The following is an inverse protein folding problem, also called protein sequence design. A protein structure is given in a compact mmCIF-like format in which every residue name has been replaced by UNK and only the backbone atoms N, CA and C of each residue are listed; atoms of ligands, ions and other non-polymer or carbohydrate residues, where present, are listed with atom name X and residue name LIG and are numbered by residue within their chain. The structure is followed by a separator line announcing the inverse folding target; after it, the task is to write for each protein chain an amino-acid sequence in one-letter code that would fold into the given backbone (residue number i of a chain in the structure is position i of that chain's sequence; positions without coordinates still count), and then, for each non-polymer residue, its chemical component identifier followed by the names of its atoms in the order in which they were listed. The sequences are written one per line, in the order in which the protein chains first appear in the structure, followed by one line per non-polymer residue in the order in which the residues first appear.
data_IF_488740842642
#
_entry.id   IF_488740842642
#
_cell.length_a   1.000
_cell.length_b   1.000
_cell.length_c   1.000
_cell.angle_alpha   90.00
_cell.angle_beta   90.00
_cell.angle_gamma   90.00
#
_symmetry.space_group_name_H-M   'P 1'
#
loop_
_entity.id
_entity.type
_entity.pdbx_description
1 polymer ?
#
# COMPACT_ATOMS: atom_id res chain seq x y z
N UNK A 1 -8.99 67.38 14.96
CA UNK A 1 -10.53 67.80 14.51
C UNK A 1 -11.75 66.66 14.56
N UNK A 2 -11.91 66.87 16.15
CA UNK A 2 -13.49 66.59 15.68
C UNK A 2 -14.29 65.57 15.28
N UNK A 3 -15.49 64.67 16.05
CA UNK A 3 -15.90 64.91 17.57
C UNK A 3 -16.97 63.87 17.06
N UNK A 4 -17.06 62.66 17.80
CA UNK A 4 -18.06 62.83 19.12
C UNK A 4 -19.62 62.29 18.64
N UNK A 5 -20.02 61.04 19.13
CA UNK A 5 -21.23 61.25 20.26
C UNK A 5 -22.27 60.71 19.72
N UNK A 6 -23.36 59.84 20.11
CA UNK A 6 -23.84 59.47 21.66
C UNK A 6 -24.64 58.59 21.35
N UNK A 7 -25.00 57.17 22.28
CA UNK A 7 -25.49 56.65 23.18
C UNK A 7 -27.10 57.13 22.91
N UNK A 8 -28.00 56.32 23.05
CA UNK A 8 -29.22 56.33 23.60
C UNK A 8 -30.05 55.08 24.18
N UNK A 9 -29.97 55.00 25.47
CA UNK A 9 -30.76 53.96 26.45
C UNK A 9 -32.51 54.17 26.10
N UNK A 10 -33.55 52.93 25.68
CA UNK A 10 -34.91 53.48 25.87
C UNK A 10 -35.17 52.14 27.06
N UNK A 11 -35.78 52.99 28.01
CA UNK A 11 -36.52 52.21 29.26
C UNK A 11 -37.91 52.34 28.66
N UNK A 12 -38.85 51.29 29.01
CA UNK A 12 -40.20 51.25 29.19
C UNK A 12 -40.40 50.46 29.99
N UNK A 13 -41.06 51.14 31.44
CA UNK A 13 -41.54 50.78 32.68
C UNK A 13 -43.24 50.42 31.39
N UNK A 14 -43.78 49.08 31.97
CA UNK A 14 -45.07 49.47 32.00
C UNK A 14 -45.57 48.31 33.30
N UNK A 15 -46.77 48.88 33.53
CA UNK A 15 -47.25 49.01 35.19
C UNK A 15 -48.44 47.39 34.95
N UNK A 16 -48.75 47.33 36.15
CA UNK A 16 -49.17 45.81 36.89
C UNK A 16 -50.68 46.43 36.69
N UNK A 17 -51.28 44.83 36.06
CA UNK A 17 -53.04 45.05 36.01
C UNK A 17 -52.83 43.54 36.56
N UNK A 18 -53.49 43.25 37.61
CA UNK A 18 -54.16 42.23 37.94
C UNK A 18 -54.84 41.09 37.29
N UNK A 19 -55.33 40.35 36.41
CA UNK A 19 -56.80 39.23 35.87
C UNK A 19 -56.41 37.59 36.53
N UNK A 20 -57.22 37.14 36.85
CA UNK A 20 -57.48 36.23 37.74
C UNK A 20 -56.55 34.78 36.82
N UNK A 21 -56.63 34.06 37.61
CA UNK A 21 -57.08 32.36 37.19
C UNK A 21 -57.10 31.64 35.98
N UNK A 22 -55.75 31.57 35.31
CA UNK A 22 -55.85 30.58 34.40
C UNK A 22 -54.30 28.93 34.81
N UNK A 23 -54.86 28.27 35.32
CA UNK A 23 -53.43 27.12 35.48
C UNK A 23 -52.88 27.06 34.56
N UNK A 24 -51.57 27.56 34.35
CA UNK A 24 -50.63 27.58 33.54
C UNK A 24 -49.87 25.74 33.49
N UNK A 25 -50.18 24.55 33.21
CA UNK A 25 -49.57 23.67 32.74
C UNK A 25 -48.16 24.19 32.12
N UNK A 26 -47.52 23.96 32.97
CA UNK A 26 -45.30 23.97 32.52
C UNK A 26 -45.69 22.07 31.81
N UNK A 27 -45.97 22.18 30.33
CA UNK A 27 -45.18 21.06 29.73
C UNK A 27 -43.88 20.93 29.21
N UNK A 28 -43.14 20.76 30.09
CA UNK A 28 -41.64 20.34 30.17
C UNK A 28 -41.19 19.68 28.80
N UNK A 29 -40.59 20.34 27.79
CA UNK A 29 -40.63 19.66 26.83
C UNK A 29 -39.23 18.90 27.28
N UNK A 30 -39.02 17.93 27.58
CA UNK A 30 -37.54 16.84 27.96
C UNK A 30 -36.99 16.52 26.43
N UNK A 31 -36.00 17.69 26.08
CA UNK A 31 -35.69 16.94 25.37
C UNK A 31 -34.25 15.82 25.32
N UNK A 32 -35.33 14.63 25.34
CA UNK A 32 -34.25 13.30 25.06
C UNK A 32 -33.16 13.84 24.09
N UNK A 33 -32.35 14.09 24.33
CA UNK A 33 -30.74 13.80 23.12
C UNK A 33 -30.83 12.35 23.01
N UNK A 34 -31.10 11.49 22.12
CA UNK A 34 -30.99 10.32 21.65
C UNK A 34 -29.41 10.30 21.41
N UNK A 35 -28.12 10.35 21.71
CA UNK A 35 -27.04 10.10 21.23
C UNK A 35 -27.26 8.91 20.85
N UNK A 36 -27.62 8.49 19.31
CA UNK A 36 -27.15 7.43 18.75
C UNK A 36 -25.79 7.39 18.83
N UNK A 37 -25.12 6.09 19.73
CA UNK A 37 -23.87 5.81 19.44
C UNK A 37 -23.48 5.67 17.92
N UNK A 38 -22.71 6.49 17.16
CA UNK A 38 -22.33 5.36 15.67
C UNK A 38 -22.00 4.28 15.86
N UNK A 39 -22.41 3.65 15.52
CA UNK A 39 -21.75 2.01 15.57
C UNK A 39 -21.49 2.48 14.36
N UNK A 40 -20.21 2.98 14.43
CA UNK A 40 -18.95 2.39 13.47
C UNK A 40 -18.94 0.86 13.76
N UNK A 41 -19.55 0.10 12.83
CA UNK A 41 -19.22 -1.47 11.90
C UNK A 41 -18.15 -1.02 12.49
N UNK A 42 -17.84 -2.37 13.29
CA UNK A 42 -16.22 -2.96 14.01
C UNK A 42 -15.87 -3.71 12.55
N UNK A 43 -15.11 -2.93 12.02
CA UNK A 43 -14.13 -3.30 10.57
C UNK A 43 -13.66 -4.98 11.29
N UNK A 44 -14.07 -5.90 10.83
CA UNK A 44 -13.75 -7.11 11.04
C UNK A 44 -12.04 -7.38 10.95
N UNK A 45 -11.35 -7.89 12.49
CA UNK A 45 -9.95 -8.25 12.25
C UNK A 45 -9.77 -8.96 11.50
N UNK A 46 -8.30 -9.19 10.32
CA UNK A 46 -7.89 -9.89 9.32
C UNK A 46 -8.37 -11.66 9.26
N UNK A 47 -8.91 -12.08 8.92
CA UNK A 47 -9.11 -13.50 9.47
C UNK A 47 -8.32 -14.40 7.91
N UNK A 48 -7.92 -15.68 8.49
CA UNK A 48 -7.44 -15.96 7.74
C UNK A 48 -8.45 -16.93 6.60
N UNK A 49 -6.99 -17.04 5.52
CA UNK A 49 -8.59 -17.26 4.16
C UNK A 49 -9.33 -16.70 3.53
N UNK A 50 -9.36 -14.96 4.06
CA UNK A 50 -10.56 -14.13 3.52
C UNK A 50 -9.35 -12.40 3.58
N UNK A 51 -9.80 -12.05 2.11
CA UNK A 51 -8.86 -10.98 2.24
C UNK A 51 -9.88 -9.36 2.93
N UNK A 52 -9.17 -8.80 3.28
CA UNK A 52 -9.13 -7.77 4.24
C UNK A 52 -9.47 -6.65 3.62
N UNK A 53 -10.49 -6.16 3.77
CA UNK A 53 -10.89 -4.54 3.22
C UNK A 53 -10.78 -3.66 4.35
N UNK A 54 -9.80 -2.77 4.26
CA UNK A 54 -9.72 -1.56 5.29
C UNK A 54 -10.33 -0.19 4.77
N UNK A 55 -11.42 0.50 6.36
CA UNK A 55 -11.43 1.76 5.43
C UNK A 55 -10.59 2.66 6.48
N UNK A 56 -10.21 3.59 6.47
CA UNK A 56 -9.59 4.59 7.21
C UNK A 56 -10.91 5.47 8.16
N UNK A 57 -10.53 6.35 9.08
CA UNK A 57 -11.51 6.87 9.47
C UNK A 57 -11.28 8.68 8.64
N UNK A 58 -11.09 8.82 7.82
CA UNK A 58 -10.89 9.41 6.34
C UNK A 58 -11.48 9.09 5.10
N UNK A 59 -12.34 8.12 5.29
CA UNK A 59 -12.97 7.11 4.34
C UNK A 59 -12.21 6.49 3.28
N UNK A 60 -10.98 6.42 3.37
CA UNK A 60 -10.04 6.33 2.19
C UNK A 60 -9.91 4.68 2.86
N UNK A 61 -10.54 3.86 1.71
CA UNK A 61 -10.26 2.18 1.59
C UNK A 61 -8.95 1.43 0.70
N UNK A 62 -8.63 0.50 1.23
CA UNK A 62 -7.60 0.11 0.37
C UNK A 62 -8.08 -1.46 0.95
N UNK A 63 -7.07 -2.69 -0.29
CA UNK A 63 -7.57 -3.83 -0.03
C UNK A 63 -6.03 -4.76 0.58
N UNK A 64 -6.31 -5.72 0.88
CA UNK A 64 -5.28 -6.36 1.50
C UNK A 64 -5.31 -8.11 1.39
N UNK A 65 -4.54 -8.64 0.31
CA UNK A 65 -5.02 -9.77 -0.37
C UNK A 65 -4.49 -11.13 0.89
N UNK A 66 -5.02 -12.07 0.98
CA UNK A 66 -4.45 -13.04 2.05
C UNK A 66 -3.84 -14.19 0.99
N UNK A 67 -2.47 -14.59 1.40
CA UNK A 67 -1.27 -15.05 0.87
C UNK A 67 -1.53 -16.17 2.09
N UNK A 68 -1.39 -17.47 1.14
CA UNK A 68 -1.38 -18.90 2.07
C UNK A 68 0.31 -19.42 2.05
N UNK A 69 0.13 -19.84 3.49
CA UNK A 69 1.98 -20.48 3.23
C UNK A 69 1.98 -21.36 1.80
N UNK A 70 3.67 -21.54 1.56
CA UNK A 70 3.76 -22.18 0.56
C UNK A 70 5.22 -22.56 0.28
N UNK A 71 5.58 -23.43 -0.72
CA UNK A 71 6.90 -23.80 -1.23
C UNK A 71 7.20 -23.33 -2.25
N UNK A 72 7.95 -22.51 -3.12
CA UNK A 72 8.10 -22.22 -4.47
C UNK A 72 9.92 -21.96 -4.94
N UNK A 73 9.69 -21.71 -6.41
CA UNK A 73 11.43 -21.57 -6.78
C UNK A 73 11.63 -19.79 -7.00
N UNK A 74 12.53 -19.34 -5.74
CA UNK A 74 12.85 -18.15 -6.33
C UNK A 74 13.67 -18.11 -6.63
N UNK A 75 14.09 -16.74 -7.61
CA UNK A 75 15.08 -16.82 -8.85
C UNK A 75 14.63 -17.03 -10.37
N UNK A 76 15.47 -17.01 -11.27
CA UNK A 76 15.12 -17.44 -12.48
C UNK A 76 15.91 -18.80 -12.94
N UNK A 77 15.44 -19.83 -14.14
CA UNK A 77 16.23 -20.71 -14.39
C UNK A 77 17.34 -20.19 -15.13
N UNK A 78 18.12 -20.97 -15.68
CA UNK A 78 19.21 -20.69 -16.26
C UNK A 78 18.98 -20.00 -17.87
N UNK A 79 18.04 -20.90 -18.37
CA UNK A 79 17.86 -19.87 -19.52
C UNK A 79 16.88 -19.03 -19.80
N UNK A 80 16.15 -18.26 -18.64
CA UNK A 80 15.26 -16.99 -18.62
C UNK A 80 15.80 -15.90 -19.49
N UNK A 81 15.08 -15.45 -20.69
CA UNK A 81 15.15 -14.53 -21.26
C UNK A 81 15.67 -13.09 -20.01
N UNK A 82 17.14 -12.27 -20.36
CA UNK A 82 17.08 -11.56 -19.49
C UNK A 82 17.62 -11.73 -18.25
N UNK A 83 17.83 -12.55 -17.56
CA UNK A 83 17.98 -13.58 -15.83
C UNK A 83 18.91 -12.81 -15.73
N UNK A 84 19.87 -12.13 -14.91
CA UNK A 84 21.08 -11.85 -14.41
C UNK A 84 21.60 -13.09 -13.10
N UNK A 85 23.07 -13.36 -13.39
CA UNK A 85 23.63 -13.90 -12.16
C UNK A 85 23.08 -14.07 -10.66
N UNK A 86 22.67 -12.55 -9.70
CA UNK A 86 22.01 -12.24 -8.77
C UNK A 86 20.84 -13.08 -8.66
N UNK A 87 20.18 -13.71 -9.87
CA UNK A 87 18.81 -14.68 -9.30
C UNK A 87 18.99 -15.84 -9.52
N UNK A 88 20.24 -16.57 -8.97
CA UNK A 88 19.50 -18.06 -8.84
C UNK A 88 19.18 -18.89 -8.34
N UNK A 89 18.31 -19.69 -8.99
CA UNK A 89 16.81 -20.18 -8.18
C UNK A 89 17.25 -21.17 -7.61
N UNK A 90 16.67 -21.13 -6.51
CA UNK A 90 16.66 -21.79 -5.56
C UNK A 90 15.14 -21.98 -4.40
N UNK A 91 14.73 -23.18 -3.38
CA UNK A 91 13.90 -23.35 -2.96
C UNK A 91 13.39 -22.84 -1.72
N UNK A 92 12.88 -21.49 -1.49
CA UNK A 92 12.25 -21.13 -0.77
C UNK A 92 10.76 -21.45 0.10
N UNK A 93 10.56 -21.75 1.10
CA UNK A 93 9.30 -22.30 1.90
C UNK A 93 9.14 -20.87 2.82
N UNK A 94 7.51 -20.48 2.61
CA UNK A 94 7.07 -19.49 3.71
C UNK A 94 6.03 -20.19 4.52
N UNK A 95 6.17 -19.96 5.64
CA UNK A 95 5.50 -20.98 7.06
C UNK A 95 4.32 -20.48 7.43
N UNK A 96 4.57 -19.05 7.53
CA UNK A 96 3.49 -18.16 7.66
C UNK A 96 2.44 -17.67 6.75
N UNK A 97 1.17 -17.61 6.82
CA UNK A 97 0.40 -16.79 6.63
C UNK A 97 0.35 -15.31 6.62
N UNK A 98 0.86 -14.20 5.55
CA UNK A 98 0.23 -12.87 5.57
C UNK A 98 -0.90 -12.31 4.82
N UNK A 99 -0.60 -10.86 4.15
CA UNK A 99 -1.49 -10.16 3.27
C UNK A 99 -0.48 -9.37 2.74
N UNK A 100 -0.54 -9.36 1.40
CA UNK A 100 -0.13 -7.94 0.53
C UNK A 100 -1.30 -7.43 0.03
N UNK A 101 -0.39 -6.01 -0.06
CA UNK A 101 -1.42 -4.86 -0.71
C UNK A 101 -1.86 -5.08 -2.28
N UNK A 102 -3.34 -5.18 -2.38
CA UNK A 102 -3.66 -6.04 -3.72
C UNK A 102 -3.20 -4.72 -4.78
N UNK A 103 -2.76 -3.80 -4.05
CA UNK A 103 -1.82 -2.68 -5.13
C UNK A 103 -0.65 -2.19 -4.58
N UNK A 104 0.18 -1.42 -5.09
CA UNK A 104 1.18 -0.08 -4.76
C UNK A 104 0.32 0.89 -3.61
N UNK A 105 0.80 1.07 -2.31
CA UNK A 105 0.35 2.45 -1.79
C UNK A 105 0.01 3.72 -2.47
N UNK A 106 -1.28 3.70 -2.93
CA UNK A 106 -1.26 5.18 -3.54
C UNK A 106 -1.59 6.69 -2.56
N UNK A 107 -1.31 7.42 -3.77
CA UNK A 107 -1.42 8.89 -3.20
C UNK A 107 -2.24 9.39 -2.17
N UNK A 108 -3.52 8.85 -2.47
CA UNK A 108 -4.61 9.36 -1.72
C UNK A 108 -4.52 8.28 0.14
N UNK A 109 -3.65 7.16 -0.01
CA UNK A 109 -3.57 6.16 1.16
C UNK A 109 -2.35 6.75 1.52
N UNK A 110 -1.66 7.44 1.27
CA UNK A 110 -0.19 8.04 1.57
C UNK A 110 -1.12 9.45 2.45
N UNK A 111 -1.46 10.37 1.75
CA UNK A 111 -2.01 11.46 2.25
C UNK A 111 -2.89 11.14 3.34
N UNK A 112 -3.50 9.83 3.35
CA UNK A 112 -4.62 10.01 4.54
C UNK A 112 -3.93 9.42 6.09
N UNK A 113 -2.91 8.94 5.90
CA UNK A 113 -2.01 8.66 7.14
C UNK A 113 -0.86 9.63 7.47
N UNK A 114 -0.09 9.96 6.39
CA UNK A 114 0.84 10.88 6.58
C UNK A 114 0.84 12.84 6.29
N UNK A 115 -0.60 13.06 6.21
CA UNK A 115 -0.80 14.58 5.69
C UNK A 115 -0.23 15.24 4.48
N UNK A 116 0.72 15.00 3.95
CA UNK A 116 1.72 14.72 2.66
C UNK A 116 1.91 14.32 1.19
N UNK A 117 2.18 14.90 -0.02
CA UNK A 117 2.13 13.80 -0.98
C UNK A 117 3.71 14.64 -1.32
N UNK A 118 4.28 13.89 -1.41
CA UNK A 118 5.95 14.01 -2.11
C UNK A 118 5.92 13.57 -3.44
N UNK A 119 4.88 12.89 -4.69
CA UNK A 119 5.45 12.51 -5.50
C UNK A 119 5.15 13.14 -6.32
N UNK A 120 6.10 13.32 -7.56
CA UNK A 120 6.05 13.85 -9.04
C UNK A 120 4.65 14.19 -10.13
N UNK A 121 4.09 13.22 -9.84
CA UNK A 121 2.98 12.91 -10.50
C UNK A 121 1.87 13.01 -9.56
N UNK A 122 0.84 14.14 -9.97
CA UNK A 122 0.00 13.83 -8.78
C UNK A 122 -1.39 13.25 -9.44
N UNK A 123 -2.06 12.68 -8.63
CA UNK A 123 -3.38 11.50 -8.82
C UNK A 123 -3.46 10.61 -7.27
N UNK A 124 -4.87 10.70 -7.23
CA UNK A 124 -5.56 9.85 -6.07
C UNK A 124 -4.94 8.66 -6.34
N UNK A 125 -5.06 7.71 -7.30
CA UNK A 125 -4.91 6.40 -7.32
C UNK A 125 -3.54 6.19 -8.41
N UNK A 126 -2.67 7.30 -8.31
CA UNK A 126 -1.32 6.95 -8.63
C UNK A 126 -0.56 6.27 -7.53
N UNK A 127 0.16 5.77 -8.22
CA UNK A 127 1.25 4.94 -7.05
C UNK A 127 2.03 6.37 -6.31
N UNK A 128 2.23 6.11 -4.86
CA UNK A 128 3.11 7.30 -4.25
C UNK A 128 4.81 6.77 -4.73
N UNK A 129 5.34 7.66 -4.96
CA UNK A 129 6.68 7.81 -5.56
C UNK A 129 7.27 8.81 -5.23
N UNK A 130 9.07 9.34 -4.78
CA UNK A 130 9.38 9.71 -3.91
C UNK A 130 9.52 9.16 -2.24
N UNK A 131 9.49 8.23 -1.78
CA UNK A 131 9.43 7.83 -1.05
C UNK A 131 10.86 7.08 -0.75
N UNK A 132 11.59 7.48 0.35
CA UNK A 132 12.68 6.47 1.04
C UNK A 132 12.27 5.03 1.52
N UNK A 133 13.04 4.22 2.16
CA UNK A 133 12.66 3.16 2.32
C UNK A 133 12.57 3.21 3.90
N UNK A 134 12.92 3.74 4.49
CA UNK A 134 12.89 4.72 6.09
C UNK A 134 11.01 5.46 5.73
N UNK A 135 10.73 6.19 5.01
CA UNK A 135 9.68 7.24 4.89
C UNK A 135 9.01 5.70 4.55
N UNK A 136 9.18 4.45 3.62
CA UNK A 136 8.18 3.93 4.13
C UNK A 136 7.64 2.58 4.93
N UNK A 137 8.74 2.31 5.66
CA UNK A 137 8.38 1.68 7.12
C UNK A 137 7.89 2.71 8.36
N UNK A 138 8.44 4.08 7.97
CA UNK A 138 7.35 5.05 9.37
C UNK A 138 5.99 4.89 8.63
N UNK A 139 5.75 5.30 7.61
CA UNK A 139 4.68 5.33 6.82
C UNK A 139 3.52 3.70 7.72
N UNK A 140 4.05 2.36 7.45
CA UNK A 140 4.00 1.23 8.08
C UNK A 140 3.71 1.04 9.66
N UNK A 141 4.54 2.11 10.01
CA UNK A 141 4.59 2.03 11.68
C UNK A 141 2.84 3.07 11.81
N UNK A 142 3.15 4.21 11.66
CA UNK A 142 2.06 4.89 11.28
C UNK A 142 0.47 4.25 11.12
N UNK A 143 0.45 3.84 10.02
CA UNK A 143 -0.57 2.67 9.86
C UNK A 143 -1.12 1.66 10.78
N UNK A 144 0.12 1.19 11.10
CA UNK A 144 -0.17 0.23 12.40
C UNK A 144 -0.66 0.91 13.64
N UNK A 145 -0.34 1.91 13.97
CA UNK A 145 -0.94 2.75 14.96
C UNK A 145 -2.35 2.79 15.35
N UNK A 146 -2.64 3.58 13.68
CA UNK A 146 -3.73 4.35 13.65
C UNK A 146 -4.88 2.90 14.11
N UNK A 147 -4.64 1.97 13.15
CA UNK A 147 -5.27 0.49 13.06
C UNK A 147 -5.40 -0.02 14.38
N UNK A 148 -4.77 -0.03 15.29
CA UNK A 148 -4.47 -0.57 16.68
C UNK A 148 -5.65 0.33 17.68
N UNK A 149 -5.15 1.58 17.44
CA UNK A 149 -5.92 2.82 18.33
C UNK A 149 -7.43 2.67 18.02
N UNK A 150 -7.68 2.26 16.93
CA UNK A 150 -8.98 2.36 16.13
C UNK A 150 -9.63 0.83 16.39
N UNK A 151 -9.09 -0.12 16.94
CA UNK A 151 -9.39 -1.30 17.30
C UNK A 151 -9.61 -2.37 16.38
N UNK A 152 -9.18 -2.05 14.99
CA UNK A 152 -9.64 -2.74 13.65
C UNK A 152 -8.10 -4.19 14.04
N UNK A 153 -7.15 -3.48 14.27
CA UNK A 153 -6.10 -4.50 13.99
C UNK A 153 -5.18 -5.02 15.39
N UNK A 154 -5.49 -6.28 15.51
CA UNK A 154 -4.69 -7.00 16.88
C UNK A 154 -3.88 -6.36 16.89
N UNK A 155 -3.07 -6.57 18.24
CA UNK A 155 -2.18 -6.38 18.51
C UNK A 155 -0.68 -7.25 18.50
N UNK A 156 -0.92 -8.10 18.07
CA UNK A 156 -0.19 -9.44 17.42
C UNK A 156 -0.10 -8.90 15.74
N UNK A 157 -0.32 -8.55 15.09
CA UNK A 157 -0.23 -8.16 13.92
C UNK A 157 0.39 -6.61 13.46
N UNK A 158 1.14 -6.25 12.51
CA UNK A 158 1.90 -5.20 11.89
C UNK A 158 1.62 -5.31 10.56
N UNK A 159 1.77 -3.92 10.35
CA UNK A 159 2.12 -3.31 8.81
C UNK A 159 3.37 -3.31 8.35
N UNK A 160 4.11 -3.93 7.17
CA UNK A 160 5.47 -3.80 6.91
C UNK A 160 5.59 -3.48 5.42
N UNK A 161 7.08 -3.78 5.41
CA UNK A 161 7.05 -4.03 3.63
C UNK A 161 6.91 -5.88 3.77
N UNK A 162 7.03 -6.16 2.46
CA UNK A 162 7.39 -7.55 2.24
C UNK A 162 8.51 -8.15 2.51
N UNK A 163 8.85 -8.80 2.81
CA UNK A 163 10.38 -9.43 2.28
C UNK A 163 10.65 -9.94 0.64
N UNK A 164 11.78 -10.21 0.51
CA UNK A 164 11.64 -10.05 -0.85
C UNK A 164 11.46 -11.29 -1.37
N UNK A 165 11.42 -12.45 -0.70
CA UNK A 165 10.71 -13.39 -1.15
C UNK A 165 8.96 -13.34 -0.65
N UNK A 166 8.64 -12.97 -0.02
CA UNK A 166 6.85 -12.89 0.37
C UNK A 166 6.68 -11.96 -1.00
N UNK A 167 7.36 -11.31 -1.60
CA UNK A 167 6.83 -10.29 -2.88
C UNK A 167 7.21 -11.11 -4.13
N UNK A 168 8.17 -11.93 -4.33
CA UNK A 168 8.22 -13.12 -5.63
C UNK A 168 7.30 -13.84 -5.23
N UNK A 169 6.76 -14.38 -3.85
CA UNK A 169 5.59 -15.33 -4.10
C UNK A 169 4.72 -15.21 -4.31
N UNK A 170 4.31 -13.63 -4.09
CA UNK A 170 2.65 -13.38 -4.17
C UNK A 170 3.22 -12.66 -5.29
N UNK A 171 3.83 -12.70 -6.35
CA UNK A 171 3.93 -11.98 -7.84
C UNK A 171 3.83 -13.03 -8.54
N UNK A 172 4.49 -14.40 -8.27
CA UNK A 172 4.50 -15.32 -9.36
C UNK A 172 3.12 -15.98 -9.14
N UNK A 173 1.95 -16.04 -8.13
CA UNK A 173 0.61 -16.61 -7.73
C UNK A 173 0.45 -17.90 -8.14
N UNK A 174 1.73 -18.75 -8.25
CA UNK A 174 1.59 -20.60 -8.36
C UNK A 174 2.38 -20.69 -9.93
N UNK A 175 2.34 -19.67 -10.98
CA UNK A 175 3.07 -19.23 -12.00
C UNK A 175 5.30 -19.67 -11.94
N UNK A 176 5.43 -20.32 -12.71
CA UNK A 176 7.10 -20.96 -13.02
C UNK A 176 7.67 -19.68 -14.46
N UNK A 177 6.92 -19.20 -14.51
CA UNK A 177 7.11 -18.32 -15.93
C UNK A 177 7.97 -17.04 -15.45
N UNK A 178 8.33 -16.03 -16.56
CA UNK A 178 9.15 -14.66 -16.35
C UNK A 178 7.75 -13.96 -15.82
N UNK A 179 6.82 -14.14 -16.26
CA UNK A 179 5.63 -13.24 -15.49
C UNK A 179 4.56 -14.19 -15.37
N UNK A 180 3.69 -13.02 -14.01
CA UNK A 180 2.87 -13.17 -13.38
C UNK A 180 1.41 -14.58 -14.17
N UNK A 181 1.44 -14.11 -15.54
CA UNK A 181 0.18 -14.13 -16.40
C UNK A 181 0.20 -15.84 -17.09
N UNK A 182 1.38 -16.20 -16.24
CA UNK A 182 1.97 -17.42 -16.96
C UNK A 182 2.65 -17.77 -18.50
N UNK A 183 3.16 -16.17 -18.75
CA UNK A 183 4.21 -16.53 -20.41
C UNK A 183 5.49 -15.91 -19.42
N UNK A 184 6.16 -16.25 -20.72
CA UNK A 184 7.85 -16.06 -20.30
C UNK A 184 7.40 -14.55 -21.25
N UNK A 185 8.90 -13.73 -21.26
CA UNK A 185 9.07 -11.81 -22.10
C UNK A 185 9.05 -12.65 -23.74
N UNK A 186 8.70 -12.10 -24.44
CA UNK A 186 8.70 -12.15 -26.12
C UNK A 186 9.67 -11.31 -26.98
N UNK A 187 10.42 -10.64 -25.81
CA UNK A 187 11.61 -10.15 -26.66
C UNK A 187 12.13 -10.40 -27.98
N UNK A 188 12.31 -9.45 -28.98
CA UNK A 188 12.88 -10.56 -30.02
C UNK A 188 14.87 -9.86 -29.59
N UNK A 189 15.15 -8.48 -29.04
CA UNK A 189 16.63 -8.65 -28.69
C UNK A 189 17.09 -9.40 -27.19
N UNK A 190 18.22 -9.76 -27.17
CA UNK A 190 19.18 -11.05 -26.49
C UNK A 190 18.47 -10.55 -24.91
N UNK A 191 18.51 -9.40 -24.81
CA UNK A 191 19.22 -8.15 -23.61
C UNK A 191 17.32 -8.30 -23.17
N UNK A 192 16.15 -8.69 -24.12
CA UNK A 192 14.96 -8.31 -23.35
C UNK A 192 14.98 -6.59 -22.94
N UNK A 193 15.44 -5.78 -23.91
CA UNK A 193 15.20 -4.35 -23.70
C UNK A 193 13.96 -3.21 -24.56
N UNK A 194 13.92 -4.67 -25.49
CA UNK A 194 13.43 -3.96 -26.71
C UNK A 194 11.64 -4.61 -25.96
N UNK A 195 10.39 -4.08 -27.20
CA UNK A 195 8.97 -4.51 -27.05
C UNK A 195 8.52 -6.01 -26.21
N UNK A 196 7.99 -6.18 -25.50
CA UNK A 196 7.13 -7.69 -25.15
C UNK A 196 5.94 -7.27 -24.82
N UNK A 197 5.18 -8.08 -25.96
CA UNK A 197 3.44 -8.10 -25.83
C UNK A 197 3.20 -9.23 -24.39
N UNK A 198 3.55 -10.13 -24.27
CA UNK A 198 3.86 -10.21 -23.18
C UNK A 198 3.80 -9.63 -21.46
N UNK A 199 4.61 -9.10 -21.94
CA UNK A 199 4.42 -8.08 -20.65
C UNK A 199 3.58 -6.61 -21.03
N UNK A 200 3.32 -6.50 -21.83
CA UNK A 200 2.15 -4.81 -21.97
C UNK A 200 1.17 -5.55 -21.08
N UNK A 201 0.58 -6.67 -21.48
CA UNK A 201 -0.40 -7.13 -20.71
C UNK A 201 -0.82 -7.21 -18.97
N UNK A 202 0.44 -6.81 -18.37
CA UNK A 202 0.86 -7.03 -17.37
C UNK A 202 1.02 -5.75 -16.82
N UNK A 203 1.95 -4.94 -17.45
CA UNK A 203 3.23 -3.67 -16.58
C UNK A 203 2.60 -2.58 -17.57
N UNK A 204 2.98 -1.94 -16.79
CA UNK A 204 3.45 -0.21 -17.11
C UNK A 204 4.93 -0.46 -17.37
N UNK A 205 5.90 -0.11 -18.10
CA UNK A 205 7.32 -0.57 -18.79
C UNK A 205 7.59 0.32 -19.41
N UNK A 206 8.68 0.50 -19.72
CA UNK A 206 9.52 1.78 -20.73
C UNK A 206 9.17 2.36 -22.16
N UNK A 207 8.26 0.62 -22.76
CA UNK A 207 7.57 0.69 -23.76
C UNK A 207 6.48 1.70 -23.90
N UNK A 208 5.84 0.99 -23.24
CA UNK A 208 4.02 1.42 -23.00
C UNK A 208 3.61 2.86 -22.14
N UNK A 209 4.96 3.59 -21.12
CA UNK A 209 4.38 3.79 -20.01
C UNK A 209 3.95 5.74 -20.58
N UNK A 210 4.57 5.82 -21.40
CA UNK A 210 4.50 6.96 -21.70
C UNK A 210 5.51 8.20 -20.67
N UNK A 211 6.75 7.14 -20.00
CA UNK A 211 7.81 7.96 -18.88
C UNK A 211 6.94 8.52 -17.57
N UNK A 212 6.00 7.87 -17.50
CA UNK A 212 5.13 8.23 -15.93
C UNK A 212 4.61 7.56 -15.52
N UNK A 213 4.29 7.94 -14.48
CA UNK A 213 3.28 6.95 -13.52
C UNK A 213 1.70 6.47 -13.91
N UNK A 214 1.10 5.25 -14.07
CA UNK A 214 -0.19 5.10 -14.14
C UNK A 214 -1.16 4.84 -13.03
N UNK A 215 -2.66 4.80 -12.93
CA UNK A 215 -3.28 4.24 -11.92
C UNK A 215 -3.33 3.15 -11.66
N UNK A 216 -2.89 2.34 -10.48
CA UNK A 216 -3.48 1.47 -10.19
C UNK A 216 -4.04 0.43 -10.94
N UNK A 217 -3.90 -0.71 -11.19
CA UNK A 217 -4.98 -1.63 -11.58
C UNK A 217 -5.34 -1.51 -12.94
N UNK A 218 -5.06 -0.82 -13.68
CA UNK A 218 -5.26 -0.80 -14.71
C UNK A 218 -5.05 -1.66 -15.82
N UNK A 219 -3.78 -2.74 -15.60
CA UNK A 219 -3.29 -3.75 -16.15
C UNK A 219 -4.05 -5.28 -15.33
N UNK A 220 -3.83 -6.29 -15.93
CA UNK A 220 -4.30 -7.58 -15.58
C UNK A 220 -3.60 -7.87 -14.55
N UNK A 221 -4.24 -8.57 -13.23
CA UNK A 221 -3.77 -8.78 -12.19
C UNK A 221 -3.05 -10.31 -12.18
N UNK A 222 -2.39 -10.65 -11.26
CA UNK A 222 -1.77 -12.04 -11.23
C UNK A 222 -3.67 -13.05 -10.26
N UNK A 223 -3.24 -14.22 -10.81
CA UNK A 223 -4.17 -15.64 -10.31
C UNK A 223 -4.60 -14.90 -8.87
N UNK A 224 -3.71 -14.25 -7.88
CA UNK A 224 -4.14 -14.07 -6.68
C UNK A 224 -4.78 -12.52 -6.28
N UNK A 225 -5.10 -11.92 -7.19
CA UNK A 225 -5.75 -10.75 -7.62
C UNK A 225 -4.89 -9.92 -7.14
N UNK A 226 -3.54 -9.55 -7.40
CA UNK A 226 -2.77 -8.72 -7.00
C UNK A 226 -2.24 -8.01 -8.54
N UNK A 227 -2.31 -6.62 -8.27
CA UNK A 227 -2.24 -5.68 -9.66
C UNK A 227 -0.74 -5.10 -9.75
N UNK A 228 -0.33 -4.67 -10.58
CA UNK A 228 1.54 -4.04 -11.22
C UNK A 228 2.58 -4.57 -10.43
N UNK A 229 2.24 -6.06 -10.58
CA UNK A 229 3.87 -6.78 -9.71
C UNK A 229 4.46 -6.81 -10.70
N UNK A 230 4.32 -5.97 -11.72
CA UNK A 230 5.20 -5.73 -13.04
C UNK A 230 5.22 -4.17 -13.84
N UNK A 231 6.17 -3.71 -13.63
CA UNK A 231 6.63 -2.51 -13.59
C UNK A 231 5.39 -1.54 -12.73
N UNK A 232 4.63 -0.17 -13.46
CA UNK A 232 4.69 1.02 -12.93
C UNK A 232 5.70 1.78 -11.74
N UNK A 233 6.15 1.23 -10.91
CA UNK A 233 6.90 2.24 -10.23
C UNK A 233 7.76 0.23 -9.47
N UNK A 234 8.72 0.60 -9.41
CA UNK A 234 10.02 -0.88 -8.39
C UNK A 234 9.33 -0.33 -6.83
N UNK A 235 8.71 -1.65 -6.44
CA UNK A 235 8.73 -1.70 -4.44
C UNK A 235 9.65 -2.37 -3.70
N UNK A 236 9.90 -0.98 -2.99
CA UNK A 236 10.83 -1.21 -1.81
C UNK A 236 10.36 -2.95 -1.11
N UNK A 237 11.34 -3.65 -0.70
CA UNK A 237 11.09 -4.73 0.40
C UNK A 237 11.70 -4.52 1.42
N UNK A 238 11.56 -5.36 2.65
CA UNK A 238 12.09 -5.47 4.02
C UNK A 238 13.43 -5.34 4.03
N UNK A 239 14.18 -6.21 3.52
CA UNK A 239 15.69 -7.35 3.07
C UNK A 239 16.61 -5.94 2.88
N UNK A 240 17.58 -6.48 3.33
CA UNK A 240 18.84 -5.82 2.73
C UNK A 240 19.41 -6.71 1.67
N UNK A 241 20.13 -6.34 0.20
CA UNK A 241 20.78 -7.07 -0.59
C UNK A 241 21.64 -7.79 -0.26
N UNK A 242 21.51 -8.97 -0.41
CA UNK A 242 22.76 -9.90 -0.60
C UNK A 242 22.30 -10.50 -1.87
N UNK A 243 23.25 -11.65 -2.06
CA UNK A 243 23.19 -13.06 -2.91
C UNK A 243 22.76 -13.61 -2.33
N UNK A 244 21.61 -14.85 -2.92
CA UNK A 244 20.89 -15.99 -2.38
C UNK A 244 21.81 -17.24 -2.28
N UNK A 245 21.35 -17.69 -1.11
CA UNK A 245 21.80 -18.69 -0.59
C UNK A 245 22.06 -19.70 -1.52
N UNK A 246 23.11 -21.21 -1.62
CA UNK A 246 23.25 -22.04 -2.20
C UNK A 246 22.38 -23.08 -1.91
N UNK A 247 21.83 -23.10 -0.92
CA UNK A 247 20.64 -24.00 0.08
C UNK A 247 19.23 -23.66 -0.19
N UNK A 248 18.50 -24.34 0.30
CA UNK A 248 16.89 -23.85 0.14
C UNK A 248 17.04 -23.38 1.64
N UNK A 249 16.04 -22.13 2.11
CA UNK A 249 15.55 -21.05 2.87
C UNK A 249 14.32 -21.51 2.76
N UNK A 250 13.88 -20.98 4.65
CA UNK A 250 12.98 -20.99 5.38
C UNK A 250 12.41 -19.62 5.96
N UNK A 251 11.47 -19.16 5.23
CA UNK A 251 11.11 -17.75 5.97
C UNK A 251 12.40 -16.66 5.61
N UNK A 252 13.18 -16.15 4.50
CA UNK A 252 14.00 -15.58 4.79
C UNK A 252 14.00 -14.23 4.83
N UNK A 253 14.85 -13.37 5.81
CA UNK A 253 14.69 -12.17 5.69
C UNK A 253 15.95 -11.24 5.13
N UNK A 254 16.72 -11.87 4.83
CA UNK A 254 17.95 -11.04 4.03
C UNK A 254 18.91 -10.98 5.44
N UNK A 255 20.14 -10.57 5.06
CA UNK A 255 20.95 -10.12 6.16
C UNK A 255 20.78 -9.32 7.09
N UNK A 256 21.35 -8.99 8.28
CA UNK A 256 20.65 -8.28 9.62
C UNK A 256 21.42 -6.86 9.20
N UNK A 257 22.29 -6.67 7.96
CA UNK A 257 22.66 -5.62 7.91
C UNK A 257 23.00 -4.90 6.43
N UNK A 258 23.51 -4.33 5.99
CA UNK A 258 23.61 -4.01 4.21
C UNK A 258 23.62 -2.70 4.21
N UNK A 259 24.21 -2.26 2.80
CA UNK A 259 24.23 -1.33 2.48
C UNK A 259 23.02 -0.05 1.33
N UNK A 260 22.38 -1.45 1.08
CA UNK A 260 21.02 -1.11 0.05
C UNK A 260 19.71 -2.46 0.38
N UNK A 261 19.03 -1.67 0.42
CA UNK A 261 17.37 -2.34 0.42
C UNK A 261 17.40 -3.15 -0.86
N UNK A 262 16.68 -4.26 -1.16
CA UNK A 262 16.15 -4.54 -2.22
C UNK A 262 14.68 -4.17 -2.57
N UNK A 263 14.66 -3.46 -4.10
CA UNK A 263 13.44 -3.77 -5.11
C UNK A 263 13.05 -4.30 -5.66
N UNK A 264 11.58 -4.64 -6.45
CA UNK A 264 11.34 -5.49 -6.80
C UNK A 264 10.46 -4.84 -7.55
N UNK A 265 9.85 -5.62 -8.96
CA UNK A 265 8.57 -5.55 -9.76
C UNK A 265 9.02 -4.57 -11.34
N UNK A 266 10.22 -3.93 -11.26
CA UNK A 266 9.99 -2.87 -12.30
C UNK A 266 9.64 -1.14 -12.03
N UNK A 267 9.91 -0.86 -13.28
CA UNK A 267 8.86 0.55 -13.48
C UNK A 267 8.81 1.42 -15.02
N UNK A 268 8.15 2.06 -14.43
CA UNK A 268 7.71 3.05 -16.33
C UNK A 268 8.23 2.95 -16.84
N UNK A 269 9.55 3.21 -16.35
CA UNK A 269 11.24 3.80 -17.33
C UNK A 269 12.43 2.70 -17.04
N UNK A 270 11.24 1.77 -16.97
CA UNK A 270 13.04 0.15 -16.80
C UNK A 270 12.14 -0.74 -18.42
N UNK A 271 13.75 -1.30 -18.36
CA UNK A 271 12.95 -2.45 -19.60
C UNK A 271 12.32 -3.79 -18.97
N UNK A 272 11.72 -4.40 -20.42
CA UNK A 272 11.09 -5.26 -19.70
C UNK A 272 11.77 -6.49 -18.96
N UNK A 273 13.20 -6.65 -19.21
CA UNK A 273 13.85 -7.80 -18.68
C UNK A 273 14.05 -7.22 -16.98
N UNK A 274 14.00 -6.18 -16.76
CA UNK A 274 13.77 -5.58 -15.29
C UNK A 274 12.44 -6.04 -14.84
N UNK A 275 11.30 -6.09 -15.17
CA UNK A 275 10.08 -6.39 -14.83
C UNK A 275 9.48 -7.64 -14.61
N UNK A 276 10.78 -8.51 -14.93
CA UNK A 276 10.34 -10.20 -14.23
C UNK A 276 9.68 -10.56 -13.15
N UNK A 277 9.20 -11.47 -12.72
CA UNK A 277 8.70 -11.94 -11.39
C UNK A 277 10.51 -12.30 -10.75
N UNK A 278 11.29 -12.60 -11.52
CA UNK A 278 12.24 -13.02 -10.49
C UNK A 278 13.61 -11.77 -10.45
N UNK A 279 13.50 -10.39 -11.44
CA UNK A 279 14.36 -9.60 -11.88
C UNK A 279 14.48 -8.70 -9.84
N UNK A 280 15.62 -8.38 -9.59
CA UNK A 280 15.98 -8.31 -8.87
C UNK A 280 17.24 -6.68 -8.54
N UNK A 281 16.73 -5.53 -7.63
CA UNK A 281 17.49 -4.58 -7.70
C UNK A 281 17.93 -3.90 -6.06
N UNK A 282 18.37 -3.09 -6.46
CA UNK A 282 18.73 -2.32 -4.63
C UNK A 282 19.35 -1.00 -4.78
N UNK A 283 18.66 -0.47 -4.07
CA UNK A 283 19.43 1.16 -3.99
C UNK A 283 19.64 1.14 -2.54
N UNK A 284 20.40 2.40 -1.67
CA UNK A 284 21.14 3.14 -0.59
C UNK A 284 19.14 3.63 -0.02
N UNK A 285 18.72 2.86 1.35
CA UNK A 285 17.65 3.04 2.12
C UNK A 285 17.38 5.18 1.44
N UNK A 286 18.03 5.74 1.43
CA UNK A 286 17.53 7.01 1.84
C UNK A 286 17.75 7.42 -0.24
N UNK A 287 17.43 6.84 -1.28
CA UNK A 287 16.41 7.44 -1.96
C UNK A 287 15.35 7.23 -2.38
N UNK A 288 15.46 8.49 -3.06
CA UNK A 288 13.67 8.92 -3.33
C UNK A 288 13.56 9.29 -4.59
N UNK A 289 12.93 8.10 -5.54
CA UNK A 289 13.16 8.67 -7.22
C UNK A 289 11.37 8.72 -7.61
N UNK A 290 10.89 9.22 -8.68
CA UNK A 290 9.86 9.33 -9.16
C UNK A 290 8.99 7.57 -9.97
N UNK A 291 10.19 6.53 -9.51
CA UNK A 291 10.03 5.33 -10.23
C UNK A 291 9.89 4.26 -8.96
N UNK A 292 9.45 4.77 -7.64
CA UNK A 292 10.73 3.85 -6.34
C UNK A 292 9.35 4.46 -5.40
N UNK A 293 8.37 3.38 -4.80
CA UNK A 293 7.80 3.09 -4.01
C UNK A 293 7.78 2.08 -3.17
N UNK A 294 6.34 1.74 -3.08
CA UNK A 294 6.59 0.28 -2.03
C UNK A 294 4.97 -0.05 -1.85
N UNK A 295 4.81 -1.24 -1.92
CA UNK A 295 3.77 -2.38 -1.28
C UNK A 295 3.11 -2.45 0.19
N UNK A 296 1.65 -2.64 1.01
CA UNK A 296 1.99 -3.07 2.31
C UNK A 296 2.06 -4.69 2.30
N UNK A 297 2.52 -4.96 3.01
CA UNK A 297 2.58 -6.23 3.80
C UNK A 297 1.77 -6.14 5.55
N UNK A 298 1.01 -6.99 5.85
CA UNK A 298 0.44 -7.16 6.68
C UNK A 298 1.12 -8.77 7.48
N UNK A 299 1.58 -8.91 8.54
CA UNK A 299 2.47 -9.95 8.82
C UNK A 299 2.19 -10.46 10.80
N UNK A 300 1.98 -11.42 11.26
CA UNK A 300 2.41 -11.76 12.48
C UNK A 300 3.27 -10.95 13.32
N UNK A 301 3.07 -10.37 14.40
CA UNK A 301 4.46 -9.66 15.27
C UNK A 301 5.25 -11.11 15.71
N UNK A 302 6.30 -11.25 16.07
CA UNK A 302 6.80 -12.35 16.16
C UNK A 302 6.50 -12.17 17.70
#
# INVERSE_FOLDING_TARGET
MKNRKTSNDFFFLFRNKKFGGLRAIFLAFLFIFFSFPSQFLAQNAPKKGEDWIVTLPSGVTFEMIYIAPGTFKMGSPADEAGREDSEKQHEVTLTKDYYLGKYVVTQELWEAVTGANPSKWKGTNLPVEKVSWADAMDFCKKLTEMERKSGRLPENWKYTLPTEAQWEFACRADTTTALNNGKNLDCTDKDCRGESSNLAEVAWYDKNSDRKTHPVGLKKPNNYGLYDMHGNIWEWCFDWYADYPDNSAIDPLGPDKGTAHVRRGGSWGYYAKGCRSAARASYSPNYRLGSLGFRLALVPEK
#
